data_IF_377784605046
#
_entry.id   IF_377784605046
#
_cell.length_a   1.000
_cell.length_b   1.000
_cell.length_c   1.000
_cell.angle_alpha   90.00
_cell.angle_beta   90.00
_cell.angle_gamma   90.00
#
_symmetry.space_group_name_H-M   'P 1'
#
loop_
_entity.id
_entity.type
_entity.pdbx_description
1 polymer ?
#
# COMPACT_ATOMS: atom_id res chain seq x y z
N UNK A 1 30.34 -0.07 22.08
CA UNK A 1 29.76 -0.15 22.14
C UNK A 1 29.33 -1.08 21.19
N UNK A 2 29.81 -2.10 21.24
CA UNK A 2 29.56 -3.79 20.21
C UNK A 2 28.60 -4.15 20.30
N UNK A 3 27.47 -4.05 19.05
CA UNK A 3 26.32 -4.85 19.07
C UNK A 3 26.24 -6.04 18.92
N UNK A 4 25.94 -6.82 19.99
CA UNK A 4 26.10 -8.69 20.12
C UNK A 4 25.06 -8.40 19.12
N UNK A 5 25.31 -10.15 18.49
CA UNK A 5 24.25 -10.12 17.33
C UNK A 5 22.99 -10.03 17.77
N UNK A 6 22.59 -11.08 19.25
CA UNK A 6 21.44 -10.86 19.27
C UNK A 6 20.75 -9.65 19.88
N UNK A 7 21.20 -8.28 19.83
CA UNK A 7 21.05 -7.12 20.07
C UNK A 7 20.79 -6.47 18.70
N UNK A 8 21.33 -6.75 17.89
CA UNK A 8 21.08 -6.60 16.33
C UNK A 8 20.18 -7.47 16.10
N UNK A 9 19.45 -8.22 16.39
CA UNK A 9 18.49 -9.45 15.73
C UNK A 9 17.23 -8.65 16.43
N UNK A 10 17.47 -8.61 17.89
CA UNK A 10 16.26 -7.96 18.45
C UNK A 10 15.68 -6.34 17.80
N UNK A 11 16.54 -5.56 17.75
CA UNK A 11 16.50 -4.27 16.89
C UNK A 11 16.48 -4.65 15.39
N UNK A 12 16.93 -5.68 15.22
CA UNK A 12 15.78 -5.72 13.64
C UNK A 12 14.39 -6.31 13.69
N UNK A 13 14.16 -7.03 14.38
CA UNK A 13 12.81 -6.95 14.24
C UNK A 13 12.21 -6.25 14.89
N UNK A 14 12.40 -5.47 15.95
CA UNK A 14 11.41 -4.63 16.65
C UNK A 14 11.41 -3.76 15.27
N UNK A 15 12.08 -3.08 14.89
CA UNK A 15 12.20 -1.78 13.31
C UNK A 15 11.21 -2.81 12.18
N UNK A 16 11.40 -3.74 11.86
CA UNK A 16 10.85 -4.40 10.99
C UNK A 16 8.92 -4.60 11.01
N UNK A 17 8.48 -4.04 12.77
CA UNK A 17 7.35 -4.69 13.32
C UNK A 17 7.13 -3.38 12.84
N UNK A 18 7.73 -1.87 13.57
CA UNK A 18 7.34 -0.90 13.36
C UNK A 18 7.11 -0.47 12.01
N UNK A 19 7.56 -0.89 11.03
CA UNK A 19 7.68 -0.56 9.94
C UNK A 19 6.33 -1.03 9.09
N UNK A 20 6.17 -2.02 9.32
CA UNK A 20 5.13 -2.90 8.92
C UNK A 20 4.07 -2.48 9.19
N UNK A 21 3.87 -2.56 11.00
CA UNK A 21 2.34 -1.66 11.17
C UNK A 21 2.18 -0.25 10.51
N UNK A 22 3.59 0.84 10.36
CA UNK A 22 3.49 1.92 10.14
C UNK A 22 3.20 1.94 8.24
N UNK A 23 3.66 1.29 7.76
CA UNK A 23 3.34 0.95 6.38
C UNK A 23 1.70 0.87 6.35
N UNK A 24 1.27 -0.17 7.05
CA UNK A 24 -0.33 -0.79 7.03
C UNK A 24 -1.28 0.22 7.93
N UNK A 25 -0.93 1.16 8.77
CA UNK A 25 -1.67 2.82 8.96
C UNK A 25 -1.76 3.57 7.37
N UNK A 26 -0.38 3.90 7.17
CA UNK A 26 -0.62 5.00 6.05
C UNK A 26 -1.08 4.23 5.08
N UNK A 27 -1.07 3.05 4.45
CA UNK A 27 -2.09 2.74 3.44
C UNK A 27 -3.71 2.46 3.47
N UNK A 28 -3.67 2.04 5.26
CA UNK A 28 -5.12 2.21 5.19
C UNK A 28 -6.00 3.58 5.43
N UNK A 29 -5.24 4.43 5.08
CA UNK A 29 -5.34 6.07 5.50
C UNK A 29 -5.54 6.27 3.70
N UNK A 30 -5.16 6.29 3.10
CA UNK A 30 -4.92 6.43 1.86
C UNK A 30 -5.88 5.56 0.82
N UNK A 31 -6.54 4.20 1.25
CA UNK A 31 -7.09 3.30 0.30
C UNK A 31 -8.96 4.27 1.07
N UNK A 32 -8.66 5.45 0.34
CA UNK A 32 -10.09 6.20 0.36
C UNK A 32 -11.04 6.43 1.04
N UNK A 33 -11.89 5.31 0.09
CA UNK A 33 -13.35 5.06 0.50
C UNK A 33 -13.72 4.28 1.28
N UNK A 34 -12.93 3.05 1.91
CA UNK A 34 -13.21 1.73 2.27
C UNK A 34 -12.32 1.26 3.89
N UNK A 35 -11.52 1.76 4.15
CA UNK A 35 -10.42 1.46 4.77
C UNK A 35 -9.68 -0.50 4.63
N UNK A 36 -9.29 -0.42 5.47
CA UNK A 36 -8.58 -2.07 5.80
C UNK A 36 -9.79 -3.28 5.54
N UNK A 37 -11.10 -3.00 6.66
CA UNK A 37 -12.36 -3.75 6.44
C UNK A 37 -12.78 -3.93 5.25
N UNK A 38 -13.36 -2.42 5.07
CA UNK A 38 -13.82 -2.55 3.79
C UNK A 38 -13.34 -3.30 2.20
N UNK A 39 -11.85 -3.27 2.19
CA UNK A 39 -11.21 -3.70 1.31
C UNK A 39 -10.82 -5.42 1.44
N UNK A 40 -10.76 -5.52 2.37
CA UNK A 40 -11.21 -7.21 3.03
C UNK A 40 -12.06 -7.72 3.05
N UNK A 41 -13.34 -7.31 3.16
CA UNK A 41 -14.72 -7.55 2.15
C UNK A 41 -14.58 -7.49 0.83
N UNK A 42 -14.43 -6.42 0.27
CA UNK A 42 -14.35 -6.61 -1.46
C UNK A 42 -13.27 -8.45 -1.47
N UNK A 43 -12.41 -8.64 -0.85
CA UNK A 43 -11.32 -9.87 -1.34
C UNK A 43 -12.12 -10.92 -1.52
N UNK A 44 -12.94 -11.26 -0.08
CA UNK A 44 -14.00 -12.38 0.46
C UNK A 44 -15.49 -12.36 -0.18
N UNK A 45 -16.12 -11.01 -0.35
CA UNK A 45 -17.55 -10.91 -0.43
C UNK A 45 -17.47 -10.59 -2.38
N UNK A 46 -16.52 -10.16 -2.59
CA UNK A 46 -16.82 -9.04 -3.93
C UNK A 46 -17.35 -9.97 -4.98
N UNK A 47 -17.99 -9.49 -5.69
CA UNK A 47 -17.77 -10.00 -7.21
C UNK A 47 -18.03 -9.21 -8.56
N UNK A 48 -17.10 -9.31 -9.68
CA UNK A 48 -16.49 -9.42 -10.39
C UNK A 48 -17.47 -8.16 -11.64
N UNK A 49 -17.43 -7.37 -12.27
CA UNK A 49 -18.03 -7.03 -13.09
C UNK A 49 -17.47 -6.06 -14.55
N UNK A 50 -17.80 -5.48 -15.63
CA UNK A 50 -17.21 -4.46 -16.49
C UNK A 50 -17.36 -3.42 -16.57
N UNK A 51 -16.87 -2.06 -16.27
CA UNK A 51 -16.50 -0.82 -15.75
C UNK A 51 -15.85 -0.60 -17.64
N UNK A 52 -16.18 1.25 -17.67
CA UNK A 52 -15.64 1.31 -18.43
C UNK A 52 -14.58 3.06 -17.51
N UNK A 53 -13.52 3.12 -18.45
CA UNK A 53 -12.85 4.51 -18.10
C UNK A 53 -13.33 5.74 -18.07
N UNK A 54 -14.02 6.79 -17.60
CA UNK A 54 -14.73 8.09 -17.81
C UNK A 54 -13.78 9.16 -18.12
N UNK A 55 -12.68 9.21 -16.85
CA UNK A 55 -11.57 9.88 -16.69
C UNK A 55 -10.25 9.71 -15.96
N UNK A 56 -8.97 9.90 -17.08
CA UNK A 56 -7.75 9.69 -16.15
C UNK A 56 -7.11 11.07 -15.97
N UNK A 57 -6.26 10.60 -14.89
CA UNK A 57 -5.17 11.99 -14.66
C UNK A 57 -3.88 11.44 -14.24
N UNK A 58 -2.84 11.20 -15.71
CA UNK A 58 -1.83 10.77 -15.59
C UNK A 58 -0.94 11.48 -14.33
N UNK A 59 -0.61 12.63 -14.41
CA UNK A 59 -0.02 12.97 -13.74
C UNK A 59 -0.10 12.87 -11.93
N UNK A 60 -1.61 12.74 -11.66
CA UNK A 60 -2.04 12.64 -10.20
C UNK A 60 -1.92 10.70 -9.95
N UNK A 61 -0.63 10.10 -9.86
CA UNK A 61 -0.46 9.07 -9.83
C UNK A 61 -1.52 7.85 -10.44
N UNK A 62 -1.43 8.47 -11.61
CA UNK A 62 -2.31 7.63 -12.84
C UNK A 62 -3.90 7.25 -12.24
N UNK A 63 -4.35 7.97 -11.50
CA UNK A 63 -5.72 8.27 -11.14
C UNK A 63 -6.47 8.11 -12.31
N UNK A 64 -7.56 6.91 -12.00
CA UNK A 64 -8.44 6.64 -13.21
C UNK A 64 -9.91 7.11 -12.43
N UNK A 65 -11.03 7.35 -13.03
CA UNK A 65 -12.17 7.28 -12.72
C UNK A 65 -13.03 6.10 -13.50
N UNK A 66 -13.77 5.27 -13.73
CA UNK A 66 -14.67 4.37 -14.12
C UNK A 66 -16.22 4.44 -13.28
N UNK A 67 -16.97 3.82 -14.17
CA UNK A 67 -18.36 3.80 -14.10
C UNK A 67 -18.64 2.55 -14.81
N UNK A 68 -19.52 1.85 -13.99
CA UNK A 68 -20.16 0.28 -14.59
C UNK A 68 -21.72 0.16 -13.79
N UNK A 69 -21.94 -0.78 -14.62
CA UNK A 69 -24.02 -0.68 -14.33
C UNK A 69 -24.37 -2.07 -13.73
N UNK A 70 -24.92 -1.70 -12.69
CA UNK A 70 -25.69 -3.32 -12.10
C UNK A 70 -26.95 -2.93 -12.19
N UNK A 71 -27.78 -3.84 -12.46
CA UNK A 71 -28.69 -3.50 -12.53
C UNK A 71 -29.96 -2.23 -13.05
N UNK A 72 -29.35 -1.81 -13.85
CA UNK A 72 -30.36 -0.25 -14.68
C UNK A 72 -29.57 0.66 -13.98
N UNK A 73 -28.35 0.15 -13.05
CA UNK A 73 -27.91 1.57 -11.98
C UNK A 73 -26.47 1.84 -12.43
N UNK A 74 -26.16 3.02 -12.40
CA UNK A 74 -24.79 3.06 -12.67
C UNK A 74 -24.10 3.85 -11.78
N UNK A 75 -23.07 3.08 -11.08
CA UNK A 75 -22.03 3.51 -10.46
C UNK A 75 -20.83 3.83 -10.59
N UNK A 76 -19.79 4.01 -9.82
CA UNK A 76 -18.97 5.00 -10.00
C UNK A 76 -17.90 5.03 -9.07
N UNK A 77 -16.81 4.44 -9.43
CA UNK A 77 -15.27 4.61 -8.67
C UNK A 77 -14.16 5.14 -9.18
N UNK A 78 -12.95 4.66 -8.25
CA UNK A 78 -11.92 5.59 -8.52
C UNK A 78 -10.70 4.43 -8.04
N UNK A 79 -9.88 4.54 -9.05
CA UNK A 79 -8.61 3.66 -9.06
C UNK A 79 -7.06 4.13 -9.34
N UNK A 80 -6.24 3.24 -9.22
CA UNK A 80 -5.09 3.90 -9.84
C UNK A 80 -4.50 2.87 -11.04
N UNK A 81 -4.45 2.97 -12.33
CA UNK A 81 -4.06 2.34 -13.75
C UNK A 81 -3.37 3.55 -14.73
N UNK A 82 -1.82 3.26 -14.42
CA UNK A 82 -1.10 3.53 -15.69
C UNK A 82 -1.42 2.93 -17.17
N UNK A 83 -1.67 4.22 -17.95
CA UNK A 83 -1.62 3.43 -19.27
C UNK A 83 -2.84 3.30 -19.26
N UNK A 84 -3.78 3.18 -18.53
CA UNK A 84 -5.56 3.37 -19.26
C UNK A 84 -5.85 4.66 -19.86
N UNK A 85 -6.82 4.30 -20.86
CA UNK A 85 -7.36 5.34 -21.56
C UNK A 85 -8.62 5.38 -21.46
N UNK A 86 -9.58 6.52 -21.48
CA UNK A 86 -11.00 6.71 -21.80
C UNK A 86 -11.54 6.19 -22.53
N UNK A 87 -12.74 5.30 -22.33
CA UNK A 87 -13.41 4.57 -23.36
C UNK A 87 -12.97 3.05 -22.97
N UNK A 88 -12.14 2.76 -22.68
CA UNK A 88 -11.46 1.51 -22.08
C UNK A 88 -12.29 0.48 -20.99
N UNK A 89 -12.25 -0.45 -21.18
CA UNK A 89 -12.98 -1.24 -20.40
C UNK A 89 -12.23 -1.94 -19.94
N UNK A 90 -12.59 -2.19 -18.37
CA UNK A 90 -11.90 -2.47 -17.35
C UNK A 90 -12.40 -3.29 -16.13
N UNK A 91 -12.05 -4.14 -15.41
CA UNK A 91 -12.48 -5.14 -14.75
C UNK A 91 -12.93 -4.04 -13.30
N UNK A 92 -14.31 -4.44 -12.56
CA UNK A 92 -14.49 -4.18 -11.60
C UNK A 92 -14.39 -5.09 -10.67
N UNK A 93 -14.05 -5.05 -8.96
CA UNK A 93 -14.58 -5.62 -8.25
C UNK A 93 -15.45 -4.83 -7.30
N UNK A 94 -16.76 -5.59 -6.99
CA UNK A 94 -17.92 -4.47 -6.19
C UNK A 94 -18.50 -5.26 -5.19
N UNK A 95 -18.97 -4.88 -4.22
CA UNK A 95 -19.76 -5.80 -2.97
C UNK A 95 -21.59 -5.76 -3.41
N UNK A 96 -22.14 -6.74 -3.73
CA UNK A 96 -23.58 -6.75 -4.07
C UNK A 96 -23.95 -5.92 -3.01
N UNK A 97 -24.09 -5.78 -1.76
CA UNK A 97 -24.64 -5.26 -0.97
C UNK A 97 -24.96 -3.64 -0.66
N UNK A 98 -23.37 -3.38 -1.70
CA UNK A 98 -23.45 -1.72 -1.93
C UNK A 98 -22.11 -2.29 -2.83
N UNK A 99 -22.79 -1.83 -4.04
CA UNK A 99 -21.98 -1.52 -5.32
C UNK A 99 -20.92 -0.18 -5.33
N UNK A 100 -21.23 1.19 -4.53
CA UNK A 100 -20.22 2.26 -4.24
C UNK A 100 -19.21 1.68 -3.84
N UNK A 101 -19.05 0.45 -2.87
CA UNK A 101 -18.12 0.23 -2.24
C UNK A 101 -17.25 -0.97 -3.88
N UNK A 102 -16.17 -0.18 -4.51
CA UNK A 102 -15.60 -0.95 -5.76
C UNK A 102 -14.48 -1.02 -5.99
N UNK A 103 -13.74 -1.85 -6.37
CA UNK A 103 -12.13 -1.33 -6.73
C UNK A 103 -11.73 -1.82 -8.18
N UNK A 104 -11.08 -0.88 -8.48
CA UNK A 104 -10.44 -1.40 -9.96
C UNK A 104 -9.73 -2.29 -10.31
N UNK A 105 -10.08 -3.47 -11.25
CA UNK A 105 -9.65 -4.79 -11.43
C UNK A 105 -9.63 -5.59 -10.40
N UNK A 106 -8.85 -6.82 -10.04
CA UNK A 106 -9.17 -7.73 -8.96
C UNK A 106 -8.39 -7.10 -7.77
N UNK A 107 -9.56 -7.34 -6.16
CA UNK A 107 -9.32 -6.65 -5.19
C UNK A 107 -7.99 -7.76 -4.75
N UNK A 108 -8.41 -9.03 -4.97
CA UNK A 108 -7.38 -10.16 -4.45
C UNK A 108 -5.95 -9.69 -5.31
N UNK A 109 -5.60 -9.83 -6.03
CA UNK A 109 -4.58 -9.41 -6.93
C UNK A 109 -3.47 -8.25 -6.31
N UNK A 110 -4.69 -7.19 -5.65
CA UNK A 110 -3.96 -5.39 -5.63
C UNK A 110 -3.51 -6.17 -4.11
N UNK A 111 -4.42 -6.67 -3.01
CA UNK A 111 -3.73 -6.96 -1.62
C UNK A 111 -2.26 -7.59 -1.55
N UNK A 112 -2.30 -8.61 -2.55
CA UNK A 112 -1.41 -9.45 -2.31
C UNK A 112 -0.11 -8.22 -2.91
N UNK A 113 0.03 -7.81 -4.10
CA UNK A 113 1.09 -6.99 -4.07
C UNK A 113 0.64 -6.10 -3.19
N UNK A 114 0.37 -5.68 -2.15
CA UNK A 114 0.64 -4.72 -1.57
C UNK A 114 1.35 -5.46 0.19
N UNK A 115 0.81 -6.41 -0.03
CA UNK A 115 1.14 -7.49 1.08
C UNK A 115 2.54 -7.99 0.90
N UNK A 116 2.83 -8.40 -0.78
CA UNK A 116 4.60 -8.22 -0.88
C UNK A 116 5.28 -6.70 -0.25
N UNK A 117 5.00 -5.88 -1.11
CA UNK A 117 5.25 -4.61 -1.05
C UNK A 117 5.75 -4.46 0.16
N UNK A 118 4.90 -4.49 1.59
CA UNK A 118 5.13 -4.06 2.81
C UNK A 118 5.98 -5.37 3.63
N UNK A 119 6.27 -6.85 3.18
CA UNK A 119 7.17 -7.50 3.37
C UNK A 119 8.67 -7.56 2.86
N UNK A 120 8.31 -6.72 1.80
CA UNK A 120 9.91 -6.40 0.84
C UNK A 120 10.08 -5.15 1.83
N UNK A 121 9.55 -4.01 1.94
CA UNK A 121 9.39 -2.74 2.81
C UNK A 121 10.18 -3.27 4.42
N UNK A 122 9.36 -3.94 4.91
CA UNK A 122 9.87 -4.66 6.34
C UNK A 122 11.18 -5.21 6.63
N UNK A 123 11.66 -5.64 4.95
CA UNK A 123 12.80 -6.67 5.71
C UNK A 123 14.07 -5.85 5.01
N UNK A 124 13.71 -4.62 4.33
CA UNK A 124 14.95 -4.36 3.59
C UNK A 124 15.33 -3.57 4.39
N UNK A 125 14.16 -2.03 4.50
CA UNK A 125 14.20 -0.87 5.59
C UNK A 125 14.81 -1.04 7.00
N UNK A 126 14.56 -1.88 7.99
CA UNK A 126 15.34 -1.96 9.02
C UNK A 126 16.74 -1.57 9.25
N UNK A 127 17.30 -2.89 8.52
CA UNK A 127 18.74 -3.19 8.51
C UNK A 127 19.47 -2.00 7.35
N UNK A 128 18.89 -1.14 6.68
CA UNK A 128 19.09 -0.04 6.08
C UNK A 128 19.79 1.29 7.22
N UNK A 129 18.69 1.29 7.68
CA UNK A 129 18.49 2.18 9.29
C UNK A 129 19.58 2.06 10.28
N UNK A 130 19.71 0.52 10.63
CA UNK A 130 20.74 0.12 11.46
C UNK A 130 21.68 0.93 11.24
N UNK A 131 22.01 0.25 9.98
CA UNK A 131 23.78 0.06 9.38
C UNK A 131 24.15 1.75 9.22
N UNK A 132 22.51 2.73 8.68
CA UNK A 132 23.46 3.86 8.53
C UNK A 132 23.61 4.56 9.60
N UNK A 133 22.70 4.21 10.90
CA UNK A 133 23.16 5.10 12.59
C UNK A 133 24.21 4.11 13.02
N UNK A 134 24.88 2.55 12.35
CA UNK A 134 25.99 2.62 13.37
C UNK A 134 27.20 3.12 12.90
N UNK A 135 27.37 3.41 11.38
CA UNK A 135 28.43 4.04 10.50
C UNK A 135 28.51 5.93 11.14
N UNK A 136 27.06 6.12 11.12
CA UNK A 136 27.58 7.74 12.04
C UNK A 136 27.95 7.69 13.39
N UNK A 137 27.96 6.91 14.21
CA UNK A 137 28.63 6.44 15.37
C UNK A 137 30.04 6.63 15.54
N UNK A 138 30.44 5.90 14.43
CA UNK A 138 31.93 5.52 14.54
C UNK A 138 32.33 6.46 13.56
N UNK A 139 31.77 7.35 12.82
CA UNK A 139 32.65 8.89 12.25
C UNK A 139 32.25 9.90 13.09
N UNK A 140 32.40 9.90 14.40
CA UNK A 140 32.36 10.81 15.51
C UNK A 140 33.67 10.36 16.07
N UNK A 141 34.99 10.24 16.01
CA UNK A 141 35.86 10.38 16.84
C UNK A 141 35.91 11.45 17.95
N UNK A 142 36.34 10.82 19.43
CA UNK A 142 35.68 11.94 20.28
C UNK A 142 36.38 13.21 20.34
N UNK A 143 34.92 14.05 20.35
CA UNK A 143 35.40 15.59 20.46
C UNK A 143 35.67 15.40 22.40
N UNK A 144 36.35 14.98 22.86
CA UNK A 144 37.04 15.05 24.31
C UNK A 144 38.17 15.24 24.38
N UNK A 145 38.45 16.29 24.21
CA UNK A 145 40.46 16.74 24.78
C UNK A 145 40.22 18.12 24.09
N UNK A 146 40.03 18.77 24.96
CA UNK A 146 40.50 20.31 25.51
C UNK A 146 39.89 21.43 26.91
N UNK A 147 40.52 20.61 27.94
CA UNK A 147 40.21 21.67 28.81
C UNK A 147 41.95 21.70 29.11
#
# INVERSE_FOLDING_TARGET
>A
MELTPTRFAVLWIAGAIVTIVGLALLTGTTLRNHGWFGYLRLVREGTMTRGTVVRTQPANHCLVKYSFDIEGRTYSGVGNSCGSRVGQRVDVTYLIAGPEHSSLGSARERLENELRTFALGGLIFPPLVILSLARRRKARPGRNGIA
#
